data_IF_562414529704
#
_entry.id   IF_562414529704
#
_cell.length_a   1.000
_cell.length_b   1.000
_cell.length_c   1.000
_cell.angle_alpha   90.00
_cell.angle_beta   90.00
_cell.angle_gamma   90.00
#
_symmetry.space_group_name_H-M   'P 1'
#
loop_
_entity.id
_entity.type
_entity.pdbx_description
1 polymer ?
#
# COMPACT_ATOMS: atom_id res chain seq x y z
N UNK A 1 4.53 16.88 -36.20
CA UNK A 1 5.51 15.90 -35.90
C UNK A 1 5.67 16.47 -34.13
N UNK A 2 5.78 17.89 -34.04
CA UNK A 2 6.40 18.26 -32.71
C UNK A 2 5.60 17.78 -31.44
N UNK A 3 4.46 17.77 -31.80
CA UNK A 3 3.54 17.20 -30.59
C UNK A 3 3.72 15.91 -30.22
N UNK A 4 3.96 14.99 -31.07
CA UNK A 4 4.57 13.51 -30.54
C UNK A 4 6.10 13.53 -30.35
N UNK A 5 7.08 14.19 -30.47
CA UNK A 5 8.25 14.56 -29.80
C UNK A 5 7.72 14.72 -28.43
N UNK A 6 7.03 15.91 -27.83
CA UNK A 6 6.51 16.10 -26.13
C UNK A 6 5.92 14.94 -25.85
N UNK A 7 5.18 14.09 -26.16
CA UNK A 7 4.43 12.87 -25.50
C UNK A 7 5.33 11.73 -25.23
N UNK A 8 6.37 12.03 -26.79
CA UNK A 8 7.82 10.51 -26.20
C UNK A 8 8.64 10.96 -25.31
N UNK A 9 9.18 12.02 -25.68
CA UNK A 9 10.03 12.77 -24.27
C UNK A 9 9.35 12.79 -22.89
N UNK A 10 7.79 12.94 -22.75
CA UNK A 10 6.78 12.87 -20.95
C UNK A 10 7.27 11.70 -20.77
N UNK A 11 7.45 10.55 -21.92
CA UNK A 11 6.76 8.64 -21.82
C UNK A 11 8.36 8.38 -20.91
N UNK A 12 9.39 8.97 -21.89
CA UNK A 12 10.75 9.12 -21.70
C UNK A 12 11.33 9.28 -20.47
N UNK A 13 10.90 10.57 -19.85
CA UNK A 13 11.53 11.11 -18.30
C UNK A 13 10.14 10.19 -17.51
N UNK A 14 9.43 9.75 -17.85
CA UNK A 14 8.50 8.68 -16.51
C UNK A 14 8.86 7.58 -16.60
N UNK A 15 9.95 7.08 -17.87
CA UNK A 15 10.70 5.71 -17.47
C UNK A 15 11.54 5.52 -16.77
N UNK A 16 12.13 6.84 -17.14
CA UNK A 16 13.64 7.35 -16.47
C UNK A 16 13.08 7.51 -14.76
N UNK A 17 12.02 8.07 -14.38
CA UNK A 17 11.98 8.29 -13.17
C UNK A 17 11.41 7.21 -12.52
N UNK A 18 10.91 5.84 -13.46
CA UNK A 18 10.59 4.70 -12.75
C UNK A 18 11.59 3.61 -12.90
N UNK A 19 13.07 3.59 -13.45
CA UNK A 19 13.64 2.78 -12.85
C UNK A 19 14.24 2.51 -11.93
N UNK A 20 14.10 3.77 -10.70
CA UNK A 20 14.58 3.15 -9.09
C UNK A 20 13.34 2.41 -8.43
N UNK A 21 12.29 2.59 -9.03
CA UNK A 21 11.20 1.55 -8.78
C UNK A 21 10.82 0.15 -9.20
N UNK A 22 11.95 -0.40 -9.84
CA UNK A 22 12.14 -1.68 -10.91
C UNK A 22 12.24 -2.84 -9.86
N UNK A 23 13.07 -2.35 -9.29
CA UNK A 23 14.12 -3.44 -7.69
C UNK A 23 12.80 -3.62 -6.99
N UNK A 24 12.67 -2.90 -6.23
CA UNK A 24 11.58 -2.94 -5.31
C UNK A 24 10.42 -3.22 -5.50
N UNK A 25 9.76 -2.82 -6.95
CA UNK A 25 8.46 -3.63 -7.28
C UNK A 25 8.63 -4.96 -8.06
N UNK A 26 9.38 -5.56 -8.68
CA UNK A 26 9.75 -6.84 -8.77
C UNK A 26 10.21 -7.73 -7.40
N UNK A 27 10.36 -7.15 -6.56
CA UNK A 27 10.38 -7.95 -5.11
C UNK A 27 9.39 -7.77 -4.43
N UNK A 28 8.16 -6.56 -4.28
CA UNK A 28 7.23 -6.52 -4.20
C UNK A 28 5.86 -7.89 -4.77
N UNK A 29 6.57 -8.35 -6.21
CA UNK A 29 6.14 -8.40 -7.34
C UNK A 29 5.98 -10.32 -6.49
N UNK A 30 7.22 -10.75 -6.23
CA UNK A 30 7.66 -11.76 -5.59
C UNK A 30 7.25 -12.70 -5.13
N UNK A 31 6.42 -11.46 -3.65
CA UNK A 31 6.12 -12.04 -2.61
C UNK A 31 4.52 -11.98 -2.24
N UNK A 32 3.88 -10.96 -3.07
CA UNK A 32 2.73 -10.46 -2.86
C UNK A 32 2.12 -10.76 -4.40
N UNK A 33 2.53 -10.72 -5.56
CA UNK A 33 2.05 -11.77 -6.56
C UNK A 33 1.65 -10.37 -7.85
N UNK A 34 1.67 -10.58 -9.00
CA UNK A 34 1.60 -9.67 -9.61
C UNK A 34 0.16 -8.60 -10.02
N UNK A 35 -0.60 -9.63 -9.35
CA UNK A 35 -2.08 -9.47 -9.45
C UNK A 35 -2.45 -7.88 -8.50
N UNK A 36 -1.81 -8.07 -7.08
CA UNK A 36 -2.20 -7.63 -6.10
C UNK A 36 -1.09 -6.26 -6.40
N UNK A 37 -0.08 -6.48 -6.84
CA UNK A 37 0.65 -4.92 -7.08
C UNK A 37 0.42 -3.78 -8.13
N UNK A 38 -0.23 -4.89 -8.73
CA UNK A 38 -0.79 -4.10 -10.16
C UNK A 38 -2.39 -3.14 -9.83
N UNK A 39 -2.97 -3.73 -8.94
CA UNK A 39 -4.40 -3.59 -8.90
C UNK A 39 -4.29 -2.14 -7.91
N UNK A 40 -3.39 -2.38 -7.22
CA UNK A 40 -3.48 -1.18 -6.28
C UNK A 40 -2.47 -0.13 -6.76
N UNK A 41 -2.08 0.29 -8.05
CA UNK A 41 -1.50 0.85 -8.88
C UNK A 41 -0.46 1.14 -7.97
N UNK A 42 0.18 0.50 -7.41
CA UNK A 42 1.93 0.97 -7.16
C UNK A 42 2.81 0.89 -7.89
N UNK A 43 2.89 0.67 -9.52
CA UNK A 43 4.10 0.88 -9.97
C UNK A 43 3.68 2.22 -10.51
N UNK A 44 2.77 2.99 -10.60
CA UNK A 44 2.30 4.29 -10.73
C UNK A 44 3.04 5.10 -9.52
N UNK A 45 3.01 5.10 -8.33
CA UNK A 45 3.44 5.25 -7.02
C UNK A 45 4.98 6.02 -7.25
N UNK A 46 5.13 7.02 -6.41
CA UNK A 46 6.40 7.58 -6.00
C UNK A 46 7.90 6.69 -5.73
N UNK A 47 9.02 6.69 -6.28
CA UNK A 47 10.18 6.04 -5.96
C UNK A 47 10.31 5.71 -4.42
N UNK A 48 10.04 6.80 -3.71
CA UNK A 48 9.59 6.76 -1.78
C UNK A 48 8.81 5.18 -1.54
N UNK A 49 7.84 5.39 -2.05
CA UNK A 49 6.25 4.23 -2.43
C UNK A 49 6.91 3.14 -2.63
N UNK A 50 7.42 3.08 -3.91
CA UNK A 50 8.45 1.83 -4.56
C UNK A 50 9.10 0.95 -3.16
N UNK A 51 9.95 2.21 -2.77
CA UNK A 51 11.50 1.43 -1.99
C UNK A 51 10.78 0.56 -0.70
N UNK A 52 9.87 1.43 0.16
CA UNK A 52 8.88 0.75 1.03
C UNK A 52 7.98 -0.12 1.09
N UNK A 53 7.34 0.09 -0.23
CA UNK A 53 7.01 -1.21 -0.47
C UNK A 53 7.51 -2.71 -0.71
N UNK A 54 8.40 -2.62 -1.07
CA UNK A 54 9.31 -3.75 -1.77
C UNK A 54 10.09 -3.89 -0.33
N UNK A 55 10.41 -3.36 0.52
CA UNK A 55 11.03 -3.32 2.26
C UNK A 55 9.61 -4.31 2.86
N UNK A 56 8.72 -3.70 2.99
CA UNK A 56 7.14 -4.58 3.58
C UNK A 56 6.88 -5.63 3.24
N UNK A 57 6.94 -5.80 1.93
CA UNK A 57 6.62 -6.79 1.41
C UNK A 57 7.84 -8.34 1.60
N UNK A 58 9.08 -7.96 1.59
CA UNK A 58 10.40 -8.85 1.77
C UNK A 58 9.85 -9.03 3.34
N UNK A 59 9.74 -8.27 4.35
CA UNK A 59 9.72 -8.26 5.82
C UNK A 59 7.92 -9.48 6.13
N UNK A 60 7.26 -8.98 5.84
CA UNK A 60 5.86 -9.75 5.53
C UNK A 60 5.99 -10.16 4.11
N UNK A 61 6.05 -11.98 3.77
CA UNK A 61 6.23 -12.08 2.43
C UNK A 61 4.66 -12.76 2.11
N UNK A 62 3.89 -13.38 3.66
CA UNK A 62 2.87 -14.02 2.96
C UNK A 62 1.19 -12.21 3.13
N UNK A 63 1.05 -12.85 1.58
CA UNK A 63 0.03 -11.57 1.12
C UNK A 63 -1.45 -11.96 1.89
N UNK A 64 -1.71 -12.76 2.25
CA UNK A 64 -3.04 -13.21 3.19
C UNK A 64 -2.46 -12.64 5.25
N UNK A 65 -1.23 -12.87 5.43
CA UNK A 65 -1.10 -12.00 6.63
C UNK A 65 -0.74 -10.45 6.27
N UNK A 66 -0.10 -9.61 5.53
CA UNK A 66 0.20 -8.64 5.37
C UNK A 66 -0.72 -8.01 5.02
N UNK A 67 -2.17 -8.41 4.34
CA UNK A 67 -3.34 -7.96 4.02
C UNK A 67 -4.50 -7.84 5.13
N UNK A 68 -4.03 -8.70 6.36
CA UNK A 68 -4.53 -8.15 7.98
C UNK A 68 -4.04 -6.98 8.65
N UNK A 69 -2.73 -7.16 8.66
CA UNK A 69 -2.51 -5.80 9.12
C UNK A 69 -2.47 -4.88 8.31
N UNK A 70 -2.29 -4.94 7.12
CA UNK A 70 -2.76 -3.46 6.48
C UNK A 70 -4.15 -2.90 6.34
N UNK A 71 -5.59 -3.76 6.73
CA UNK A 71 -6.25 -3.36 6.50
C UNK A 71 -6.65 -2.70 7.95
N UNK A 72 -5.79 -3.12 8.86
CA UNK A 72 -6.13 -2.68 10.45
C UNK A 72 -4.93 -1.09 10.30
N UNK A 73 -3.81 -0.91 9.90
CA UNK A 73 -3.50 -0.21 9.92
C UNK A 73 -4.03 1.15 8.97
N UNK A 74 -4.87 0.74 7.98
CA UNK A 74 -5.47 1.63 7.29
C UNK A 74 -6.92 1.92 7.99
N UNK A 75 -7.49 0.96 8.62
CA UNK A 75 -8.41 1.66 9.24
C UNK A 75 -8.31 2.29 10.31
N UNK A 76 -7.35 2.12 11.22
CA UNK A 76 -6.97 3.35 12.02
C UNK A 76 -6.52 4.45 11.68
N UNK A 77 -6.06 4.90 10.61
CA UNK A 77 -5.69 5.61 10.08
C UNK A 77 -7.25 6.26 9.39
N UNK A 78 -7.97 5.97 8.92
CA UNK A 78 -9.35 6.10 8.92
C UNK A 78 -10.12 7.06 10.40
N UNK A 79 -9.76 6.04 11.07
CA UNK A 79 -10.94 6.55 12.00
C UNK A 79 -9.90 7.18 13.06
N UNK A 80 -8.93 7.75 12.60
CA UNK A 80 -7.87 8.78 13.61
C UNK A 80 -9.06 9.99 13.84
N UNK A 81 -9.14 10.38 15.16
CA UNK A 81 -9.24 11.87 15.39
C UNK A 81 -8.80 12.95 15.00
N UNK A 82 -9.72 14.23 14.31
CA UNK A 82 -9.51 15.39 13.78
C UNK A 82 -8.53 15.34 12.76
N UNK A 83 -8.58 13.92 11.85
CA UNK A 83 -7.90 14.09 10.48
C UNK A 83 -9.18 13.97 9.37
N UNK A 84 -9.11 15.14 8.34
CA UNK A 84 -9.78 14.80 7.65
C UNK A 84 -10.50 13.64 6.83
N UNK A 85 -12.15 13.54 6.40
CA UNK A 85 -12.60 12.20 6.05
C UNK A 85 -11.66 11.80 5.11
N UNK A 86 -10.74 10.45 4.91
CA UNK A 86 -10.46 10.35 3.52
C UNK A 86 -11.55 9.69 2.84
N UNK A 87 -11.44 10.52 1.19
CA UNK A 87 -11.97 9.86 0.31
C UNK A 87 -11.46 8.27 -0.27
N UNK A 88 -12.90 7.54 -0.38
CA UNK A 88 -12.46 6.27 -0.83
C UNK A 88 -11.09 6.35 -2.17
N UNK A 89 -10.54 5.45 -2.12
CA UNK A 89 -9.74 5.73 -3.12
C UNK A 89 -9.47 3.93 -3.51
N UNK A 90 -9.13 3.92 -5.01
CA UNK A 90 -8.71 2.59 -5.72
C UNK A 90 -7.70 2.04 -4.83
N UNK A 91 -6.79 2.51 -4.32
CA UNK A 91 -5.37 2.52 -3.75
C UNK A 91 -5.92 3.20 -2.52
N UNK A 92 -6.16 2.47 -1.43
CA UNK A 92 -6.05 3.15 0.00
C UNK A 92 -4.82 2.90 0.74
N UNK A 93 -3.65 1.91 0.10
CA UNK A 93 -2.62 2.19 0.80
C UNK A 93 -1.73 3.06 0.61
N UNK A 94 -1.56 3.74 2.09
CA UNK A 94 -0.31 5.56 1.94
C UNK A 94 0.81 4.55 2.35
N UNK A 95 2.19 5.30 2.30
CA UNK A 95 3.17 5.14 2.25
C UNK A 95 3.52 4.80 4.20
N UNK A 96 2.42 5.78 4.77
CA UNK A 96 2.97 5.56 6.25
C UNK A 96 2.48 3.75 6.58
N UNK A 97 0.98 3.59 5.82
CA UNK A 97 0.73 1.82 6.32
C UNK A 97 2.07 1.18 5.70
N UNK A 98 3.04 1.10 4.93
CA UNK A 98 4.22 0.47 4.38
C UNK A 98 4.92 0.58 5.33
N UNK A 99 5.37 1.91 5.86
CA UNK A 99 6.26 2.36 6.56
C UNK A 99 5.87 1.26 8.32
N UNK A 100 4.56 1.45 8.57
CA UNK A 100 4.35 0.56 9.88
C UNK A 100 3.93 -0.83 9.17
N UNK A 101 3.30 -1.32 8.36
CA UNK A 101 3.43 -2.66 8.58
C UNK A 101 5.57 -3.01 8.24
N UNK A 102 6.43 -2.14 7.66
CA UNK A 102 7.41 -3.08 7.74
C UNK A 102 8.06 -2.90 8.81
N UNK A 103 7.27 -2.31 9.92
CA UNK A 103 7.79 -2.17 11.25
C UNK A 103 7.22 -3.58 12.26
N UNK A 104 6.34 -3.63 11.76
CA UNK A 104 5.25 -5.00 12.06
C UNK A 104 6.03 -6.44 11.62
N UNK A 105 6.59 -7.17 12.30
CA UNK A 105 7.21 -8.03 12.21
C UNK A 105 7.08 -9.77 12.68
N UNK A 106 6.22 -9.65 14.23
CA UNK A 106 5.63 -10.42 14.37
C UNK A 106 4.15 -10.50 14.71
N UNK A 107 3.41 -11.62 14.35
CA UNK A 107 1.81 -11.59 14.30
C UNK A 107 1.37 -11.17 15.39
N UNK A 108 2.17 -10.32 16.22
CA UNK A 108 1.70 -9.86 17.87
C UNK A 108 1.13 -8.53 17.74
N UNK A 109 0.92 -8.33 18.88
CA UNK A 109 0.29 -6.84 19.14
C UNK A 109 1.45 -5.77 18.64
N UNK A 110 1.08 -4.95 17.65
CA UNK A 110 1.94 -4.01 17.31
C UNK A 110 1.06 -2.11 18.01
N UNK A 111 2.24 -1.67 18.81
CA UNK A 111 1.33 -0.92 19.37
C UNK A 111 2.18 0.91 18.09
N UNK A 112 0.82 1.47 18.35
CA UNK A 112 1.48 2.86 17.46
C UNK A 112 0.84 3.89 17.92
N UNK A 113 1.23 4.61 18.62
CA UNK A 113 1.17 5.58 19.21
C UNK A 113 0.55 5.13 20.21
N UNK A 114 1.25 4.35 21.56
CA UNK A 114 0.06 4.15 22.46
C UNK A 114 -1.05 3.23 22.21
N UNK A 115 -1.29 2.74 20.98
CA UNK A 115 -2.71 1.98 20.31
C UNK A 115 -2.44 0.84 20.74
N UNK A 116 -2.96 -0.34 20.81
CA UNK A 116 -2.27 -1.07 20.29
C UNK A 116 -3.23 -1.87 19.05
N UNK A 117 -2.59 -2.26 18.17
CA UNK A 117 -3.68 -3.10 16.97
C UNK A 117 -3.08 -4.62 17.05
N UNK A 118 -3.98 -5.24 17.77
CA UNK A 118 -3.80 -7.08 18.00
C UNK A 118 -4.66 -7.45 16.08
N UNK A 119 -3.13 -8.57 16.11
CA UNK A 119 -3.81 -9.33 15.13
C UNK A 119 -5.39 -10.39 15.32
N UNK A 120 -6.26 -9.09 14.21
CA UNK A 120 -7.35 -10.33 13.63
C UNK A 120 -7.69 -9.65 12.39
N UNK A 121 -8.62 -10.67 11.62
CA UNK A 121 -9.21 -10.31 10.56
C UNK A 121 -10.49 -9.24 10.60
N UNK A 122 -10.12 -7.82 9.92
CA UNK A 122 -11.19 -6.62 9.86
C UNK A 122 -12.54 -7.50 9.27
N UNK A 123 -13.60 -7.44 9.77
CA UNK A 123 -14.81 -7.63 9.78
C UNK A 123 -15.90 -6.41 9.32
N UNK A 124 -16.17 -6.40 8.01
CA UNK A 124 -17.66 -5.64 7.77
C UNK A 124 -18.15 -4.61 8.88
N UNK A 125 -18.45 -5.05 10.07
CA UNK A 125 -18.72 -4.39 10.80
C UNK A 125 -17.79 -3.03 11.15
N UNK A 126 -16.71 -3.27 11.14
CA UNK A 126 -15.45 -2.52 11.28
C UNK A 126 -15.17 -1.35 10.23
N UNK A 127 -15.84 -1.18 9.09
CA UNK A 127 -15.63 -0.48 8.23
C UNK A 127 -16.30 0.61 7.87
N UNK A 128 -16.36 1.98 7.43
CA UNK A 128 -16.96 2.80 7.51
C UNK A 128 -17.71 2.71 6.37
N UNK A 129 -19.39 2.79 6.45
CA UNK A 129 -20.01 3.05 4.95
C UNK A 129 -19.62 3.39 4.15
N UNK A 130 -18.69 4.03 3.79
CA UNK A 130 -18.03 4.77 2.47
C UNK A 130 -16.66 4.28 2.49
N UNK A 131 -16.64 2.91 2.41
CA UNK A 131 -15.60 2.18 2.37
C UNK A 131 -15.85 0.37 2.02
N UNK A 132 -14.97 -0.28 1.15
CA UNK A 132 -15.75 -1.44 0.82
C UNK A 132 -13.93 -2.73 1.03
N UNK A 133 -14.63 -3.86 1.08
CA UNK A 133 -13.82 -5.10 0.87
C UNK A 133 -13.73 -5.41 -0.83
N UNK A 134 -12.62 -5.57 -1.76
CA UNK A 134 -12.56 -6.10 -2.59
C UNK A 134 -11.78 -7.26 -2.43
N UNK A 135 -11.44 -8.37 -3.74
CA UNK A 135 -10.70 -9.36 -3.67
C UNK A 135 -9.21 -10.05 -3.36
N UNK A 136 -9.15 -7.90 -2.55
CA UNK A 136 -7.21 -8.49 -2.18
C UNK A 136 -7.33 -7.29 -1.01
N UNK A 137 -8.24 -6.55 -0.76
CA UNK A 137 -8.46 -6.18 0.69
C UNK A 137 -9.74 -4.52 0.81
N UNK A 138 -9.19 -3.74 1.41
CA UNK A 138 -10.00 -2.24 1.92
C UNK A 138 -10.00 -1.50 0.66
N UNK A 139 -11.05 -0.78 0.09
CA UNK A 139 -10.70 0.17 -0.77
C UNK A 139 -11.53 1.10 -0.03
#
# INVERSE_FOLDING_TARGET
AKQWEQFVGVANSGAELRKPCLAPLTKAIAHWGRSVVTHYGCPFAGEKYCKVLGTAASRNPSWSEAFIELNQLILRRINLPGRRSQQPSANPVHLIDLQDLKAWQDQTEFVKNGTPLVYHAVSSSDIPDSHTIDVYGLL
#
